data_IF_044446465876
#
_entry.id   IF_044446465876
#
_cell.length_a   1.000
_cell.length_b   1.000
_cell.length_c   1.000
_cell.angle_alpha   90.00
_cell.angle_beta   90.00
_cell.angle_gamma   90.00
#
_symmetry.space_group_name_H-M   'P 1'
#
loop_
_entity.id
_entity.type
_entity.pdbx_description
1 polymer ?
#
# COMPACT_ATOMS: atom_id res chain seq x y z
N UNK A 1 6.83 -20.54 7.86
CA UNK A 1 7.46 -21.55 7.11
C UNK A 1 9.08 -20.74 7.09
N UNK A 2 10.05 -21.28 8.16
CA UNK A 2 11.08 -21.06 7.98
C UNK A 2 12.03 -21.80 7.19
N UNK A 3 12.13 -21.49 5.68
CA UNK A 3 13.14 -22.45 4.95
C UNK A 3 14.13 -22.12 4.78
N UNK A 4 15.47 -21.76 4.81
CA UNK A 4 16.41 -21.20 4.46
C UNK A 4 16.54 -21.76 2.59
N UNK A 5 15.62 -22.31 2.49
CA UNK A 5 15.61 -22.57 0.61
C UNK A 5 14.94 -21.89 0.15
N UNK A 6 15.33 -21.18 -0.77
CA UNK A 6 15.03 -20.00 -1.45
C UNK A 6 14.11 -20.51 -2.68
N UNK A 7 12.89 -20.34 -2.91
CA UNK A 7 11.72 -20.60 -3.43
C UNK A 7 11.98 -19.78 -5.16
N UNK A 8 12.29 -20.00 -6.32
CA UNK A 8 11.73 -19.53 -6.94
C UNK A 8 10.55 -18.83 -7.47
N UNK A 9 10.34 -17.64 -7.89
CA UNK A 9 9.35 -17.28 -8.08
C UNK A 9 7.97 -18.47 -9.23
N UNK A 10 7.18 -17.88 -9.14
CA UNK A 10 5.89 -18.43 -9.33
C UNK A 10 5.84 -18.41 -11.17
N UNK A 11 4.92 -19.37 -12.05
CA UNK A 11 4.18 -18.70 -13.04
C UNK A 11 3.76 -17.80 -13.26
N UNK A 12 2.91 -17.28 -12.32
CA UNK A 12 1.82 -16.39 -11.84
C UNK A 12 2.37 -15.22 -11.21
N UNK A 13 3.44 -14.74 -11.63
CA UNK A 13 4.50 -13.39 -11.15
C UNK A 13 5.46 -13.31 -11.97
N UNK A 14 5.94 -11.73 -11.60
CA UNK A 14 7.02 -11.55 -12.32
C UNK A 14 7.84 -11.02 -11.23
N UNK A 15 9.14 -11.00 -10.83
CA UNK A 15 9.38 -10.72 -9.74
C UNK A 15 10.58 -9.88 -10.35
N UNK A 16 11.10 -9.98 -11.26
CA UNK A 16 12.19 -8.80 -11.74
C UNK A 16 12.23 -7.63 -12.41
N UNK A 17 13.03 -7.05 -11.51
CA UNK A 17 12.56 -5.79 -11.81
C UNK A 17 11.34 -4.73 -11.27
N UNK A 18 11.03 -5.68 -10.04
CA UNK A 18 10.04 -5.38 -8.96
C UNK A 18 10.09 -4.61 -8.56
N UNK A 19 11.75 -3.82 -8.10
CA UNK A 19 11.88 -2.89 -7.12
C UNK A 19 11.58 -3.20 -5.61
N UNK A 20 11.97 -4.38 -5.13
CA UNK A 20 12.03 -4.95 -3.44
C UNK A 20 12.75 -3.63 -2.92
N UNK A 21 12.59 -3.38 -1.83
CA UNK A 21 12.80 -2.55 -0.94
C UNK A 21 12.97 -0.84 -1.53
N UNK A 22 11.99 -0.40 -2.42
CA UNK A 22 11.81 0.81 -2.78
C UNK A 22 10.92 1.67 -1.53
N UNK A 23 10.51 1.18 -0.70
CA UNK A 23 9.95 1.42 1.03
C UNK A 23 10.41 0.54 1.62
N UNK A 24 11.23 0.70 2.26
CA UNK A 24 11.52 -0.06 3.56
C UNK A 24 11.15 0.51 5.07
N UNK A 25 10.62 0.67 5.77
CA UNK A 25 10.21 0.99 6.98
C UNK A 25 9.85 -0.10 8.64
N UNK A 26 10.29 0.71 9.54
CA UNK A 26 10.66 -0.45 11.29
C UNK A 26 9.99 0.42 11.89
N UNK A 27 9.07 0.08 12.91
CA UNK A 27 8.48 -0.09 13.85
C UNK A 27 9.36 0.88 15.39
N UNK A 28 10.71 0.66 15.12
CA UNK A 28 11.91 0.92 16.10
C UNK A 28 11.61 -0.16 16.45
N UNK A 29 12.79 -0.55 17.75
CA UNK A 29 13.54 -1.62 18.65
C UNK A 29 12.66 -2.67 18.58
N UNK A 30 12.65 -3.59 18.83
CA UNK A 30 11.69 -5.15 18.62
C UNK A 30 10.57 -5.22 17.95
N UNK A 31 10.27 -4.23 16.70
CA UNK A 31 9.50 -3.91 16.29
C UNK A 31 9.50 -4.43 15.06
N UNK A 32 8.24 -4.61 14.19
CA UNK A 32 8.24 -5.06 13.07
C UNK A 32 8.68 -4.17 11.84
N UNK A 33 8.95 -4.65 10.78
CA UNK A 33 9.49 -4.12 9.49
C UNK A 33 8.73 -4.35 8.30
N UNK A 34 8.37 -3.35 7.34
CA UNK A 34 7.70 -3.06 6.34
C UNK A 34 8.84 -3.30 4.81
N UNK A 35 8.54 -3.98 4.38
CA UNK A 35 9.40 -3.78 2.76
C UNK A 35 8.58 -3.72 1.48
N UNK A 36 8.41 -2.95 0.73
CA UNK A 36 7.16 -3.31 -0.76
C UNK A 36 8.07 -3.06 -1.74
N UNK A 37 7.53 -3.58 -3.03
CA UNK A 37 8.06 -3.93 -4.12
C UNK A 37 6.65 -3.53 -5.42
N UNK A 38 6.79 -2.30 -5.16
CA UNK A 38 5.30 -1.63 -6.27
C UNK A 38 5.41 -2.13 -7.67
N UNK A 39 6.70 -2.07 -8.07
CA UNK A 39 6.73 -3.16 -9.78
C UNK A 39 6.65 -4.26 -9.55
N UNK A 40 6.21 -4.97 -8.44
CA UNK A 40 5.44 -6.56 -8.87
C UNK A 40 4.43 -6.66 -9.77
N UNK A 41 4.17 -7.32 -10.36
CA UNK A 41 3.38 -8.30 -11.47
C UNK A 41 2.93 -9.55 -11.02
N UNK A 42 1.63 -9.73 -11.56
CA UNK A 42 0.58 -10.43 -11.35
C UNK A 42 0.39 -10.65 -12.73
N UNK A 43 0.64 -12.29 -13.35
CA UNK A 43 0.73 -12.50 -14.32
C UNK A 43 -1.28 -13.65 -14.58
N UNK A 44 -2.03 -13.32 -15.03
CA UNK A 44 -3.60 -14.09 -15.73
C UNK A 44 -3.25 -14.53 -17.24
N UNK A 45 -3.97 -15.19 -17.28
CA UNK A 45 -3.94 -16.10 -18.74
C UNK A 45 -3.21 -14.60 -20.51
N UNK A 46 -4.19 -13.94 -19.91
CA UNK A 46 -4.28 -13.27 -21.15
C UNK A 46 -3.47 -11.52 -21.10
N UNK A 47 -3.40 -11.59 -19.27
CA UNK A 47 -2.47 -10.17 -19.06
C UNK A 47 -1.53 -10.07 -17.90
N UNK A 48 -0.75 -8.75 -17.91
CA UNK A 48 0.06 -8.84 -16.80
C UNK A 48 -0.34 -7.22 -16.01
N UNK A 49 -0.56 -7.37 -14.56
CA UNK A 49 -0.72 -6.37 -14.01
C UNK A 49 -0.23 -6.07 -12.70
N UNK A 50 0.48 -4.82 -12.86
CA UNK A 50 1.38 -3.86 -12.16
C UNK A 50 0.92 -3.40 -10.81
N UNK A 51 0.60 -4.47 -10.29
CA UNK A 51 -0.09 -4.38 -8.80
C UNK A 51 0.84 -4.20 -7.90
N UNK A 52 1.83 -4.54 -7.20
CA UNK A 52 2.67 -4.18 -6.43
C UNK A 52 2.02 -4.74 -5.00
N UNK A 53 3.28 -5.09 -4.18
CA UNK A 53 3.10 -5.94 -2.69
C UNK A 53 4.08 -5.47 -1.77
N UNK A 54 3.67 -5.58 -0.40
CA UNK A 54 4.66 -5.12 0.87
C UNK A 54 4.57 -6.80 1.57
N UNK A 55 5.80 -6.87 2.04
CA UNK A 55 6.03 -7.76 3.07
C UNK A 55 6.11 -7.06 4.36
N UNK A 56 5.46 -7.79 5.39
CA UNK A 56 5.71 -7.43 6.79
C UNK A 56 6.77 -8.43 7.51
N UNK A 57 7.56 -8.39 8.19
CA UNK A 57 8.64 -9.10 8.73
C UNK A 57 8.41 -9.16 10.19
N UNK A 58 8.71 -10.11 11.09
CA UNK A 58 8.54 -9.66 12.57
C UNK A 58 9.85 -8.97 12.93
N UNK A 59 10.13 -8.56 14.43
CA UNK A 59 11.26 -8.54 14.76
C UNK A 59 12.92 -9.02 14.81
N UNK A 60 12.69 -10.31 14.45
CA UNK A 60 13.58 -10.79 14.09
C UNK A 60 13.63 -10.96 12.63
N UNK A 61 13.04 -10.18 11.62
CA UNK A 61 12.72 -9.96 10.20
C UNK A 61 12.81 -11.13 9.61
N UNK A 62 11.75 -11.98 10.04
CA UNK A 62 11.27 -13.52 9.67
C UNK A 62 9.85 -13.08 8.61
N UNK A 63 9.97 -13.54 7.82
CA UNK A 63 8.62 -13.15 7.01
C UNK A 63 7.21 -13.48 8.08
N UNK A 64 6.40 -12.89 7.86
CA UNK A 64 5.18 -12.63 8.47
C UNK A 64 3.87 -12.47 7.95
N UNK A 65 3.48 -11.28 7.22
CA UNK A 65 2.42 -10.99 6.25
C UNK A 65 2.67 -10.83 4.72
N UNK A 66 2.18 -11.04 4.15
CA UNK A 66 1.70 -9.82 2.71
C UNK A 66 0.87 -9.41 2.79
N UNK A 67 1.05 -8.12 1.72
CA UNK A 67 -0.04 -6.95 1.78
C UNK A 67 -0.15 -6.57 0.18
N UNK A 68 -1.28 -6.94 -0.57
CA UNK A 68 -1.48 -7.04 -1.36
C UNK A 68 -2.59 -6.04 -1.48
N UNK A 69 -2.70 -5.07 -1.41
CA UNK A 69 -4.33 -4.11 -1.48
C UNK A 69 -5.55 -4.40 -2.69
N UNK A 70 -4.30 -4.36 -3.72
CA UNK A 70 -5.20 -4.52 -5.18
C UNK A 70 -5.47 -6.05 -5.48
N UNK A 71 -5.05 -6.57 -4.41
CA UNK A 71 -5.10 -8.20 -5.19
C UNK A 71 -7.14 -8.71 -5.51
N UNK A 72 -7.21 -9.54 -6.05
CA UNK A 72 -8.96 -9.81 -6.11
C UNK A 72 -9.68 -8.26 -6.72
N UNK A 73 -9.31 -7.24 -6.61
CA UNK A 73 -10.22 -6.02 -7.34
C UNK A 73 -10.15 -6.59 -8.87
N UNK A 74 -11.37 -5.76 -9.27
CA UNK A 74 -11.35 -5.40 -10.63
C UNK A 74 -10.33 -4.75 -11.15
N UNK A 75 -9.78 -5.93 -12.81
CA UNK A 75 -8.83 -5.24 -13.40
C UNK A 75 -9.62 -5.60 -15.10
N UNK A 76 -10.55 -5.73 -15.28
CA UNK A 76 -11.14 -5.79 -16.83
C UNK A 76 -10.96 -4.22 -17.43
N UNK A 77 -10.88 -3.30 -17.10
CA UNK A 77 -10.57 -2.15 -17.52
C UNK A 77 -9.67 -1.60 -17.05
N UNK A 78 -8.05 -2.60 -16.89
CA UNK A 78 -7.07 -2.40 -17.00
C UNK A 78 -6.66 -1.00 -16.06
N UNK A 79 -6.19 -0.13 -16.15
CA UNK A 79 -5.45 1.39 -15.46
C UNK A 79 -7.19 2.48 -15.06
N UNK A 80 -7.98 1.81 -15.72
CA UNK A 80 -8.88 2.54 -15.20
C UNK A 80 -10.20 2.03 -13.85
N UNK A 81 -9.39 0.99 -13.51
CA UNK A 81 -9.04 0.29 -12.39
C UNK A 81 -8.39 -0.50 -11.30
N UNK A 82 -7.49 -1.33 -11.01
CA UNK A 82 -6.85 -1.64 -9.89
C UNK A 82 -5.61 -2.77 -10.50
N UNK A 83 -5.52 -2.48 -12.16
CA UNK A 83 -4.92 -3.35 -12.92
C UNK A 83 -3.32 -3.03 -12.56
N UNK A 84 -3.03 -1.46 -12.59
CA UNK A 84 -1.85 -1.08 -12.52
C UNK A 84 -1.32 0.08 -11.04
N UNK A 85 -1.57 -0.67 -10.27
CA UNK A 85 -2.09 0.28 -8.69
C UNK A 85 -0.79 0.31 -8.12
N UNK A 86 0.08 -0.14 -8.57
CA UNK A 86 1.91 0.19 -7.84
C UNK A 86 2.12 -0.34 -6.36
N UNK A 87 1.11 -0.61 -5.68
CA UNK A 87 0.86 -0.59 -4.21
C UNK A 87 2.37 -0.52 -3.83
N UNK A 88 2.73 -0.08 -2.29
CA UNK A 88 4.01 0.28 -2.10
C UNK A 88 5.12 0.99 -2.48
N UNK A 89 4.64 2.05 -3.38
CA UNK A 89 5.61 2.95 -3.95
C UNK A 89 6.23 4.18 -2.82
N UNK A 90 4.72 4.46 -2.18
CA UNK A 90 5.31 5.04 -0.45
C UNK A 90 4.82 4.21 0.61
N UNK A 91 5.19 3.85 2.13
CA UNK A 91 4.42 3.67 2.84
C UNK A 91 5.09 4.21 4.04
N UNK A 92 3.98 3.69 5.08
CA UNK A 92 4.14 4.04 7.22
C UNK A 92 3.92 2.89 7.54
N UNK A 93 4.99 2.24 8.69
CA UNK A 93 4.59 1.38 9.46
C UNK A 93 4.66 2.40 10.88
N UNK A 94 3.57 2.71 11.27
CA UNK A 94 3.44 3.24 12.90
C UNK A 94 3.65 2.37 14.16
N UNK A 95 4.24 3.08 15.03
CA UNK A 95 4.61 1.68 16.23
C UNK A 95 3.22 0.86 16.98
N UNK A 96 2.13 1.29 16.52
CA UNK A 96 0.61 1.41 16.75
C UNK A 96 0.10 0.57 15.74
N UNK A 97 0.87 -0.51 15.13
CA UNK A 97 0.90 -1.58 14.59
C UNK A 97 -0.43 -1.40 13.13
N UNK A 98 -0.27 0.08 13.01
CA UNK A 98 -0.90 0.44 11.81
C UNK A 98 0.30 0.54 10.30
N UNK A 99 -0.55 -0.03 9.64
CA UNK A 99 0.68 0.45 8.16
C UNK A 99 -0.78 1.18 7.26
N UNK A 100 0.14 2.08 6.53
CA UNK A 100 -0.45 2.94 5.41
C UNK A 100 0.38 2.39 4.26
N UNK A 101 0.34 2.21 3.29
CA UNK A 101 0.41 2.01 1.85
C UNK A 101 -0.28 3.10 0.67
N UNK A 102 0.82 3.81 0.09
CA UNK A 102 0.22 4.71 -0.89
C UNK A 102 0.42 3.70 -2.72
N UNK A 103 -0.71 4.00 -3.31
CA UNK A 103 -0.99 3.52 -4.36
C UNK A 103 -1.36 4.72 -5.67
N UNK A 104 -0.14 4.73 -6.10
CA UNK A 104 -0.63 5.73 -6.98
C UNK A 104 -1.33 5.58 -8.53
N UNK A 105 -1.51 4.61 -8.73
CA UNK A 105 -1.89 3.75 -9.99
C UNK A 105 -3.32 3.61 -10.37
N UNK A 106 -4.61 3.34 -9.29
CA UNK A 106 -5.71 3.01 -9.64
C UNK A 106 -6.55 4.19 -9.83
N UNK A 107 -7.61 3.68 -10.62
CA UNK A 107 -8.28 4.56 -11.23
C UNK A 107 -7.99 5.92 -12.45
N UNK A 108 -7.01 5.30 -13.33
CA UNK A 108 -6.81 6.33 -14.18
C UNK A 108 -5.77 6.99 -13.50
N UNK A 109 -4.45 6.71 -12.69
CA UNK A 109 -3.43 7.00 -11.85
C UNK A 109 -3.85 8.47 -11.43
N UNK A 110 -5.28 7.87 -10.31
CA UNK A 110 -5.76 9.04 -9.37
C UNK A 110 -5.07 8.90 -8.19
N UNK A 111 -5.07 7.61 -7.88
CA UNK A 111 -4.16 7.60 -6.98
C UNK A 111 -5.24 6.96 -5.65
N UNK A 112 -4.16 6.51 -4.40
CA UNK A 112 -5.29 6.15 -3.21
C UNK A 112 -4.00 5.49 -2.52
N UNK A 113 -4.87 5.45 -0.95
CA UNK A 113 -4.24 4.98 0.08
C UNK A 113 -5.05 4.15 1.04
N UNK A 114 -4.34 2.70 1.32
CA UNK A 114 -4.69 1.79 2.27
C UNK A 114 -3.92 1.69 3.41
N UNK A 115 -5.37 1.57 4.40
CA UNK A 115 -4.61 1.43 5.85
C UNK A 115 -5.32 0.17 6.56
N UNK A 116 -4.15 -1.09 6.58
CA UNK A 116 -3.86 -1.98 7.50
C UNK A 116 -3.61 -2.02 9.14
N UNK A 117 -3.83 -3.04 9.64
CA UNK A 117 -3.31 -3.30 11.18
C UNK A 117 -2.66 -4.60 11.16
N UNK A 118 -1.50 -4.41 11.49
CA UNK A 118 -0.75 -5.71 11.33
C UNK A 118 -0.16 -6.06 13.27
N UNK A 119 -1.31 -5.79 14.13
CA UNK A 119 -1.14 -6.51 15.38
C UNK A 119 -1.06 -8.07 15.35
N UNK A 120 -0.47 -8.66 16.43
CA UNK A 120 -0.42 -10.24 16.64
C UNK A 120 -1.69 -10.62 17.49
N UNK A 121 -1.77 -9.48 18.22
CA UNK A 121 -3.31 -9.77 19.10
C UNK A 121 -4.61 -10.01 17.85
N UNK A 122 -5.13 -11.38 17.60
CA UNK A 122 -5.71 -11.86 16.56
C UNK A 122 -7.14 -11.21 17.39
N UNK A 123 -7.15 -11.35 18.33
CA UNK A 123 -8.59 -11.03 18.97
C UNK A 123 -9.16 -9.66 18.96
N UNK A 124 -7.95 -8.99 19.24
CA UNK A 124 -9.00 -7.08 19.42
C UNK A 124 -8.05 -6.39 18.08
N UNK A 125 -7.19 -7.17 17.00
CA UNK A 125 -6.94 -6.84 15.97
C UNK A 125 -7.79 -6.46 14.88
N UNK A 126 -8.34 -5.19 14.79
CA UNK A 126 -9.29 -4.70 13.64
C UNK A 126 -8.54 -4.85 12.30
N UNK A 127 -9.50 -6.01 11.92
CA UNK A 127 -9.12 -6.86 10.29
C UNK A 127 -9.87 -5.69 9.15
N UNK A 128 -10.25 -4.93 10.03
CA UNK A 128 -11.14 -3.83 8.84
C UNK A 128 -9.83 -3.17 7.84
N UNK A 129 -10.09 -3.20 6.50
CA UNK A 129 -9.33 -2.68 5.16
C UNK A 129 -9.99 -1.30 5.05
N UNK A 130 -9.22 0.08 5.50
CA UNK A 130 -9.79 0.96 5.10
C UNK A 130 -8.89 2.15 4.03
N UNK A 131 -9.44 2.73 3.53
CA UNK A 131 -8.83 3.38 2.13
C UNK A 131 -9.40 5.07 2.33
N UNK A 132 -8.72 5.83 1.29
CA UNK A 132 -9.23 7.42 1.09
C UNK A 132 -10.30 7.07 0.25
N UNK A 133 -11.41 8.01 0.27
CA UNK A 133 -12.37 8.06 -0.41
C UNK A 133 -11.90 7.84 -2.01
N UNK A 134 -12.76 6.96 -3.36
CA UNK A 134 -12.28 6.78 -4.24
C UNK A 134 -13.24 6.84 -5.42
N UNK A 135 -12.97 7.32 -7.06
CA UNK A 135 -13.60 7.69 -7.95
C UNK A 135 -14.79 8.83 -7.93
N UNK A 136 -15.98 8.48 -7.88
CA UNK A 136 -16.24 10.53 -7.82
C UNK A 136 -16.25 11.00 -6.57
N UNK A 137 -15.73 10.28 -5.39
CA UNK A 137 -15.71 10.87 -3.63
C UNK A 137 -14.18 11.22 -3.97
N UNK A 138 -13.58 10.88 -4.80
CA UNK A 138 -12.00 11.25 -4.39
C UNK A 138 -11.46 12.72 -4.16
N UNK A 139 -10.44 13.09 -3.56
CA UNK A 139 -10.22 14.11 -2.72
C UNK A 139 -9.59 15.04 -4.34
N UNK A 140 -9.05 14.47 -5.14
CA UNK A 140 -7.98 14.63 -6.53
C UNK A 140 -8.68 14.23 -7.95
N UNK A 141 -8.43 14.50 -8.73
CA UNK A 141 -8.90 14.37 -10.47
C UNK A 141 -7.71 13.22 -10.66
N UNK A 142 -8.03 12.73 -12.18
CA UNK A 142 -7.49 11.59 -12.54
C UNK A 142 -5.96 11.80 -12.85
N UNK A 143 -4.93 11.56 -12.86
CA UNK A 143 -3.55 11.75 -13.10
C UNK A 143 -3.19 12.39 -11.99
N UNK A 144 -3.79 12.30 -11.17
CA UNK A 144 -2.48 13.04 -9.68
C UNK A 144 -2.13 12.36 -9.46
N UNK A 145 -1.84 11.27 -9.21
CA UNK A 145 -0.77 10.02 -8.39
C UNK A 145 -1.15 10.51 -7.05
N UNK A 146 -1.99 10.48 -6.36
CA UNK A 146 -2.51 10.70 -4.51
C UNK A 146 -1.58 8.81 -4.31
N UNK A 147 -0.77 9.16 -3.23
CA UNK A 147 -0.44 8.22 -2.40
C UNK A 147 1.33 8.10 -2.66
N UNK A 148 1.62 8.68 -4.45
CA UNK A 148 2.89 9.12 -4.18
C UNK A 148 4.03 8.95 -2.93
N UNK A 149 3.46 9.50 -1.85
CA UNK A 149 4.13 9.91 -0.93
C UNK A 149 3.27 9.54 0.57
N UNK A 150 3.50 9.33 1.38
CA UNK A 150 2.58 9.15 2.38
C UNK A 150 3.41 9.60 3.69
N UNK A 151 2.44 9.97 5.45
CA UNK A 151 3.11 10.16 6.28
C UNK A 151 1.77 10.35 7.42
N UNK A 152 2.01 10.19 8.44
CA UNK A 152 0.94 9.14 9.53
C UNK A 152 1.22 10.31 10.60
N UNK A 153 0.45 10.92 11.35
CA UNK A 153 0.89 11.71 12.66
C UNK A 153 -0.88 12.43 13.20
N UNK A 154 -0.51 12.86 14.45
CA UNK A 154 -1.82 13.96 14.98
C UNK A 154 -1.34 15.09 14.81
N UNK A 155 -1.39 15.38 13.67
CA UNK A 155 -1.55 17.05 12.83
C UNK A 155 -2.81 17.94 13.33
N UNK A 156 -3.75 17.65 14.32
CA UNK A 156 -4.97 18.07 14.51
C UNK A 156 -4.98 18.34 16.12
N UNK A 157 -4.26 17.50 16.84
CA UNK A 157 -4.69 16.87 18.09
C UNK A 157 -5.67 16.28 18.96
N UNK A 158 -6.38 15.65 17.87
CA UNK A 158 -7.75 15.02 17.61
C UNK A 158 -7.12 13.45 17.67
N UNK A 159 -6.41 13.00 17.34
CA UNK A 159 -5.92 11.54 17.00
C UNK A 159 -5.02 11.32 15.82
N UNK A 160 -4.87 10.26 15.17
CA UNK A 160 -3.82 9.82 14.41
C UNK A 160 -4.68 10.80 13.45
N UNK A 161 -4.28 11.26 11.72
CA UNK A 161 -3.99 11.67 10.91
C UNK A 161 -3.33 11.52 9.12
N UNK A 162 -3.63 10.86 8.25
CA UNK A 162 -2.74 10.23 7.19
C UNK A 162 -2.90 11.21 6.06
N UNK A 163 -1.60 11.94 5.91
CA UNK A 163 -1.44 12.70 4.46
C UNK A 163 -0.71 11.78 3.70
N UNK A 164 -1.51 11.85 2.15
CA UNK A 164 -0.93 11.98 1.29
C UNK A 164 -0.61 12.88 0.03
N UNK A 165 0.39 12.49 -0.58
CA UNK A 165 1.08 13.28 -1.60
C UNK A 165 0.01 12.99 -3.14
N UNK A 166 -0.16 14.08 -3.69
CA UNK A 166 -0.62 13.87 -5.43
C UNK A 166 0.04 15.01 -6.00
N UNK A 167 1.15 14.69 -6.44
CA UNK A 167 2.14 15.45 -7.15
C UNK A 167 1.74 16.11 -8.28
N UNK A 168 0.71 15.24 -9.06
CA UNK A 168 0.61 15.85 -10.19
C UNK A 168 -1.43 16.71 -10.18
N UNK A 169 -1.42 16.54 -9.14
CA UNK A 169 -2.66 17.16 -8.78
C UNK A 169 -3.15 18.63 -9.53
N UNK A 170 -3.73 18.87 -10.26
CA UNK A 170 -3.78 20.32 -10.76
C UNK A 170 -2.61 20.91 -11.47
N UNK A 171 -2.20 20.22 -11.83
CA UNK A 171 -0.49 20.82 -12.99
C UNK A 171 0.78 20.89 -11.51
N UNK A 172 0.62 20.99 -10.48
CA UNK A 172 1.05 22.47 -9.23
C UNK A 172 1.19 20.94 -8.09
N UNK A 173 0.82 19.55 -8.02
CA UNK A 173 0.63 19.26 -6.91
C UNK A 173 -0.21 19.16 -5.54
N UNK A 174 -0.98 18.81 -4.80
CA UNK A 174 -1.25 18.62 -4.09
C UNK A 174 -0.78 17.71 -2.47
N UNK A 175 -1.49 17.99 -1.20
CA UNK A 175 -1.26 17.34 0.18
C UNK A 175 -2.75 16.95 0.40
N UNK A 176 -3.05 16.16 0.29
CA UNK A 176 -4.45 15.40 1.42
C UNK A 176 -4.33 15.28 2.40
N UNK A 177 -4.85 15.64 3.60
CA UNK A 177 -5.09 14.82 4.98
C UNK A 177 -6.05 14.57 5.05
N UNK A 178 -6.35 13.22 5.81
CA UNK A 178 -7.11 12.36 5.45
C UNK A 178 -7.33 12.18 7.07
N UNK A 179 -8.58 11.66 7.91
CA UNK A 179 -9.08 11.40 9.28
C UNK A 179 -9.95 9.86 9.08
N UNK A 180 -9.20 8.97 10.10
CA UNK A 180 -10.58 8.05 10.24
C UNK A 180 -12.01 8.35 10.43
N UNK A 181 -12.92 8.26 10.12
CA UNK A 181 -14.46 8.76 10.72
C UNK A 181 -14.39 6.84 11.45
N UNK A 182 -14.87 7.56 13.05
CA UNK A 182 -15.38 6.72 13.94
C UNK A 182 -16.63 6.69 13.25
N UNK A 183 -17.87 5.29 13.93
CA UNK A 183 -18.96 5.20 13.61
C UNK A 183 -19.28 5.23 14.69
#
# INVERSE_FOLDING_TARGET
>A
IDSDELIPPGNDEIKDGQWLGVTVRSQGVGGKVMVCAHRHIIKTADSQWGQGQCYILTHDLKYQDLKKPCSGKPTNKAHEQFGYCQAGTSGVLTPEDRVVIGTPGPHTWRGTLYLFTVSDDYLTRDSTVYHAPMQEQSPVSKYSYLGMSVTVGNFFGSGLAYASGAPRSNGTGQVVILARKEL
#
